data_IF_974873533595
#
_entry.id   IF_974873533595
#
_cell.length_a   1.000
_cell.length_b   1.000
_cell.length_c   1.000
_cell.angle_alpha   90.00
_cell.angle_beta   90.00
_cell.angle_gamma   90.00
#
_symmetry.space_group_name_H-M   'P 1'
#
loop_
_entity.id
_entity.type
_entity.pdbx_description
1 polymer ?
#
# COMPACT_ATOMS: atom_id res chain seq x y z
N UNK A 1 -20.05 -10.99 22.54
CA UNK A 1 -19.06 -10.35 23.59
C UNK A 1 -18.21 -9.54 22.31
N UNK A 2 -18.71 -8.08 22.98
CA UNK A 2 -17.55 -6.81 22.11
C UNK A 2 -16.53 -7.10 22.45
N UNK A 3 -15.43 -7.33 21.18
CA UNK A 3 -13.85 -6.96 21.62
C UNK A 3 -13.95 -5.96 21.57
N UNK A 4 -13.67 -4.69 23.20
CA UNK A 4 -13.06 -3.24 23.11
C UNK A 4 -11.81 -3.18 22.33
N UNK A 5 -12.42 -2.56 21.10
CA UNK A 5 -11.66 -1.96 19.97
C UNK A 5 -10.32 -1.02 20.52
N UNK A 6 -9.41 -1.53 21.33
CA UNK A 6 -8.41 -0.97 22.21
C UNK A 6 -7.34 -0.64 21.36
N UNK A 7 -7.09 0.52 20.68
CA UNK A 7 -5.89 0.86 20.26
C UNK A 7 -4.87 0.98 20.37
N UNK A 8 -4.67 1.25 22.49
CA UNK A 8 -3.20 0.59 22.82
C UNK A 8 -2.93 -1.51 22.24
N UNK A 9 -3.65 -2.06 21.79
CA UNK A 9 -3.34 -3.12 21.57
C UNK A 9 -2.99 -3.56 19.99
N UNK A 10 -2.76 -2.49 19.27
CA UNK A 10 -2.39 -2.50 18.20
C UNK A 10 -1.58 -1.37 17.93
N UNK A 11 -0.43 -1.59 17.26
CA UNK A 11 0.93 -0.78 16.92
C UNK A 11 1.26 -1.03 15.70
N UNK A 12 1.27 0.00 14.83
CA UNK A 12 1.67 0.58 13.30
C UNK A 12 3.30 0.98 13.52
N UNK A 13 4.17 0.12 13.19
CA UNK A 13 4.91 0.44 12.60
C UNK A 13 5.11 1.44 10.65
N UNK A 14 5.59 2.86 11.07
CA UNK A 14 4.97 3.34 9.80
C UNK A 14 5.43 4.06 9.47
N UNK A 15 5.59 4.90 8.17
CA UNK A 15 5.95 6.39 7.67
C UNK A 15 5.15 7.04 6.94
N UNK A 16 4.81 8.35 7.01
CA UNK A 16 3.46 8.46 6.29
C UNK A 16 3.52 8.98 4.46
N UNK A 17 4.67 8.58 3.77
CA UNK A 17 4.91 8.46 2.29
C UNK A 17 5.04 7.14 2.26
N UNK A 18 5.10 6.00 2.84
CA UNK A 18 5.31 4.71 2.44
C UNK A 18 3.90 4.15 2.10
N UNK A 19 4.10 3.41 0.40
CA UNK A 19 3.27 3.11 0.07
C UNK A 19 2.28 1.98 0.50
N UNK A 20 3.15 0.90 0.95
CA UNK A 20 3.07 -0.27 1.77
C UNK A 20 2.10 -0.16 3.28
N UNK A 21 3.07 0.89 4.01
CA UNK A 21 2.42 1.27 5.22
C UNK A 21 1.29 2.04 5.05
N UNK A 22 0.51 2.74 3.75
CA UNK A 22 -0.80 3.00 3.35
C UNK A 22 -1.29 2.19 3.08
N UNK A 23 -1.20 0.86 2.44
CA UNK A 23 -2.38 -0.18 2.51
C UNK A 23 -2.49 -0.38 3.73
N UNK A 24 -1.88 -0.70 4.72
CA UNK A 24 -2.41 -0.99 5.86
C UNK A 24 -3.12 -0.11 6.65
N UNK A 25 -2.67 1.42 6.43
CA UNK A 25 -3.41 1.91 7.00
C UNK A 25 -5.45 2.01 6.57
N UNK A 26 -5.35 2.00 5.50
CA UNK A 26 -6.25 1.96 4.72
C UNK A 26 -7.14 0.32 4.95
N UNK A 27 -7.04 -0.40 5.11
CA UNK A 27 -7.13 -1.67 5.85
C UNK A 27 -7.59 -1.68 6.97
N UNK A 28 -6.70 -1.50 7.92
CA UNK A 28 -7.10 -1.18 9.28
C UNK A 28 -7.95 -0.34 9.77
N UNK A 29 -8.38 0.72 8.75
CA UNK A 29 -9.72 1.67 8.38
C UNK A 29 -11.19 0.99 8.02
N UNK A 30 -10.67 0.17 6.96
CA UNK A 30 -12.23 -0.26 6.55
C UNK A 30 -12.63 -1.22 7.39
N UNK A 31 -11.73 -1.92 8.37
CA UNK A 31 -11.76 -2.87 9.09
C UNK A 31 -12.22 -2.58 10.73
N UNK A 32 -12.19 -1.30 10.78
CA UNK A 32 -12.64 -0.28 11.73
C UNK A 32 -11.79 -0.30 13.13
N UNK A 33 -10.52 -0.76 12.79
CA UNK A 33 -9.80 -1.23 14.07
C UNK A 33 -8.55 0.33 14.06
N UNK A 34 -9.07 0.96 15.58
CA UNK A 34 -8.06 1.59 16.06
C UNK A 34 -6.65 1.43 16.23
N UNK A 35 -5.65 1.85 15.99
CA UNK A 35 -4.23 1.82 15.94
C UNK A 35 -3.45 2.71 16.89
N UNK A 36 -2.33 2.46 17.51
CA UNK A 36 -1.45 3.44 17.55
C UNK A 36 -0.12 3.45 16.51
N UNK A 37 0.09 4.75 16.11
CA UNK A 37 1.27 4.88 15.00
C UNK A 37 2.45 5.33 15.31
N UNK A 38 3.41 4.54 14.78
CA UNK A 38 4.87 4.16 15.62
C UNK A 38 5.41 4.83 14.31
N UNK A 39 5.91 6.08 14.23
CA UNK A 39 6.90 6.60 13.23
C UNK A 39 8.25 6.31 12.73
N UNK A 40 8.97 5.50 11.68
CA UNK A 40 10.13 4.82 11.16
C UNK A 40 10.15 5.73 10.41
N UNK A 41 11.10 6.67 10.53
CA UNK A 41 11.46 7.92 9.42
C UNK A 41 12.44 7.14 8.34
N UNK A 42 12.11 7.15 7.08
CA UNK A 42 13.24 6.56 7.01
C UNK A 42 14.26 7.43 5.69
N UNK A 43 13.94 8.18 5.91
CA UNK A 43 15.04 9.59 5.60
C UNK A 43 16.10 9.96 6.73
N UNK A 44 15.37 10.40 7.75
CA UNK A 44 15.93 10.71 8.72
C UNK A 44 17.37 9.90 9.34
N UNK A 45 18.47 10.51 9.55
CA UNK A 45 19.39 9.49 10.33
C UNK A 45 19.85 8.43 9.61
N UNK A 46 20.04 8.86 8.47
CA UNK A 46 20.56 7.86 7.22
C UNK A 46 19.51 6.77 7.35
N UNK A 47 18.14 6.88 8.05
CA UNK A 47 16.76 6.00 7.72
C UNK A 47 16.98 4.59 9.27
N UNK A 48 15.77 4.89 9.62
CA UNK A 48 15.70 5.09 11.21
C UNK A 48 15.35 3.27 10.71
N UNK A 49 14.69 2.88 9.84
CA UNK A 49 14.85 1.52 9.38
C UNK A 49 16.07 0.94 9.49
N UNK A 50 16.92 1.08 9.64
CA UNK A 50 18.17 0.69 9.79
C UNK A 50 18.58 0.62 10.98
N UNK A 51 18.65 1.37 11.98
CA UNK A 51 18.75 0.94 13.07
C UNK A 51 18.42 0.00 14.02
N UNK A 52 19.56 -0.73 14.99
CA UNK A 52 19.39 -1.56 15.77
C UNK A 52 18.14 -1.89 16.09
N UNK A 53 17.72 -0.93 16.48
CA UNK A 53 16.53 -0.88 17.49
C UNK A 53 14.98 -1.40 16.84
N UNK A 54 14.93 -0.79 15.41
CA UNK A 54 14.05 -1.20 14.62
C UNK A 54 14.24 -2.86 13.80
N UNK A 55 15.62 -3.17 13.59
CA UNK A 55 15.82 -4.54 13.34
C UNK A 55 15.79 -5.54 13.85
N UNK A 56 15.53 -5.11 15.11
CA UNK A 56 14.72 -6.44 16.41
C UNK A 56 13.46 -6.73 16.15
N UNK A 57 13.19 -5.34 15.71
CA UNK A 57 11.07 -5.47 15.17
C UNK A 57 11.29 -6.70 13.74
N UNK A 58 11.71 -5.74 12.63
CA UNK A 58 12.18 -6.16 11.15
C UNK A 58 12.94 -6.55 10.71
N UNK A 59 13.80 -7.50 10.96
CA UNK A 59 15.26 -7.53 10.43
C UNK A 59 15.34 -7.40 8.87
N UNK A 60 13.71 -6.99 7.75
CA UNK A 60 14.49 -6.98 6.56
C UNK A 60 14.72 -5.44 6.76
N UNK A 61 14.70 -4.59 7.74
CA UNK A 61 14.67 -2.88 7.76
C UNK A 61 13.30 -2.20 7.07
N UNK A 62 12.67 -2.77 6.75
CA UNK A 62 11.15 -2.60 5.88
C UNK A 62 10.20 -2.06 6.74
N UNK A 63 9.19 -1.18 6.54
CA UNK A 63 7.92 -0.41 6.95
C UNK A 63 7.09 -1.24 5.89
N UNK A 64 5.86 -1.27 6.18
CA UNK A 64 5.09 -1.59 8.07
C UNK A 64 5.55 -3.16 8.03
N UNK A 65 5.19 -2.74 9.76
CA UNK A 65 5.26 -3.96 10.61
C UNK A 65 3.89 -3.74 11.85
N UNK A 66 3.29 -4.43 11.82
CA UNK A 66 1.96 -4.60 12.85
C UNK A 66 2.23 -5.50 13.65
N UNK A 67 1.78 -4.82 14.83
CA UNK A 67 2.02 -5.86 16.10
C UNK A 67 0.26 -5.69 16.91
N UNK A 68 -0.39 -6.83 16.67
CA UNK A 68 -1.59 -7.15 16.92
C UNK A 68 -1.69 -8.20 17.12
N UNK A 69 -2.78 -8.47 18.18
CA UNK A 69 -3.07 -9.95 18.99
C UNK A 69 -2.55 -10.22 19.41
N UNK A 70 -1.39 -10.16 19.90
CA UNK A 70 -0.04 -10.69 20.56
C UNK A 70 1.37 -11.02 19.33
N UNK A 71 1.12 -10.64 18.55
CA UNK A 71 1.55 -11.19 17.23
C UNK A 71 2.29 -10.28 16.81
N UNK A 72 3.37 -10.32 15.90
CA UNK A 72 4.02 -8.69 14.72
C UNK A 72 4.35 -9.67 13.71
N UNK A 73 3.54 -8.88 12.95
CA UNK A 73 3.38 -9.07 11.29
C UNK A 73 3.86 -7.99 10.50
N UNK A 74 4.60 -8.99 9.35
CA UNK A 74 5.19 -7.90 8.30
C UNK A 74 4.07 -8.31 6.59
N UNK A 75 5.29 -7.18 5.91
CA UNK A 75 4.36 -7.54 5.06
C UNK A 75 2.91 -7.18 4.75
N UNK A 76 2.98 -6.09 3.65
CA UNK A 76 1.70 -4.77 3.72
C UNK A 76 0.06 -6.39 3.00
N UNK A 77 0.88 -7.36 2.24
CA UNK A 77 -0.42 -7.88 1.75
C UNK A 77 -0.51 -8.82 2.77
N UNK A 78 0.46 -9.81 3.52
CA UNK A 78 0.38 -10.91 4.33
C UNK A 78 -0.89 -10.12 5.53
N UNK A 79 -0.30 -8.73 6.17
CA UNK A 79 -0.95 -8.14 6.97
C UNK A 79 -2.48 -7.94 7.02
N UNK A 80 -2.48 -7.57 5.46
CA UNK A 80 -4.01 -7.67 4.83
C UNK A 80 -5.03 -8.48 4.67
N UNK A 81 -4.42 -10.04 4.68
CA UNK A 81 -5.30 -11.25 4.34
C UNK A 81 -5.18 -11.50 6.13
N UNK A 82 -3.93 -11.58 7.12
CA UNK A 82 -4.30 -12.00 8.16
C UNK A 82 -5.75 -10.54 9.05
N UNK A 83 -5.82 -9.72 8.33
CA UNK A 83 -6.96 -8.71 8.74
C UNK A 83 -8.26 -9.22 8.18
N UNK A 84 -8.09 -9.46 7.03
CA UNK A 84 -9.48 -10.24 6.32
C UNK A 84 -9.92 -11.77 6.71
N UNK A 85 -9.20 -12.30 7.45
CA UNK A 85 -9.57 -13.59 8.20
C UNK A 85 -9.75 -13.48 9.53
N UNK A 86 -8.72 -12.76 10.23
CA UNK A 86 -9.53 -12.49 11.50
C UNK A 86 -10.44 -11.34 11.60
N UNK A 87 -10.56 -10.20 11.00
CA UNK A 87 -12.01 -9.63 10.77
C UNK A 87 -12.44 -9.75 9.73
N UNK A 88 -13.19 -10.55 9.54
CA UNK A 88 -14.02 -10.68 8.04
C UNK A 88 -14.90 -9.37 7.59
N UNK A 89 -15.42 -9.02 8.44
CA UNK A 89 -16.64 -7.74 7.75
C UNK A 89 -15.64 -6.29 7.86
N UNK A 90 -15.77 -5.32 6.94
CA UNK A 90 -16.54 -6.48 5.41
C UNK A 90 -14.89 -7.03 4.86
N UNK A 91 -15.37 -7.91 4.22
CA UNK A 91 -14.27 -8.99 3.11
C UNK A 91 -13.31 -7.79 1.87
N UNK A 92 -12.24 -8.20 2.00
CA UNK A 92 -11.36 -7.83 1.26
C UNK A 92 -10.69 -8.37 0.40
N UNK A 93 -11.25 -9.54 0.29
CA UNK A 93 -10.90 -10.90 -0.36
C UNK A 93 -12.28 -11.64 -0.52
N UNK A 94 -13.24 -10.87 -1.68
CA UNK A 94 -14.71 -11.58 -1.31
C UNK A 94 -15.12 -12.58 -2.56
N UNK A 95 -15.87 -13.58 -2.30
CA UNK A 95 -16.28 -14.60 -3.21
C UNK A 95 -15.71 -15.77 -3.53
N UNK A 96 -15.64 -16.79 -4.68
CA UNK A 96 -15.05 -17.99 -4.22
C UNK A 96 -13.25 -17.72 -4.83
N UNK A 97 -12.58 -18.90 -4.91
CA UNK A 97 -11.50 -18.98 -4.83
C UNK A 97 -10.39 -18.99 -6.48
N UNK A 98 -11.55 -18.46 -7.24
CA UNK A 98 -11.42 -17.59 -8.98
C UNK A 98 -11.12 -16.63 -8.16
N UNK A 99 -12.34 -15.75 -8.08
CA UNK A 99 -12.39 -14.41 -7.71
C UNK A 99 -11.55 -13.68 -6.92
N UNK A 100 -11.14 -14.30 -5.41
CA UNK A 100 -9.84 -14.65 -4.49
C UNK A 100 -8.56 -14.49 -5.40
N UNK A 101 -8.55 -15.13 -6.35
CA UNK A 101 -7.42 -15.32 -6.68
C UNK A 101 -6.87 -14.43 -7.97
N UNK A 102 -7.84 -13.77 -8.70
CA UNK A 102 -8.49 -12.34 -9.53
C UNK A 102 -7.49 -11.29 -8.82
N UNK A 103 -8.13 -11.26 -7.63
CA UNK A 103 -7.92 -10.23 -6.55
C UNK A 103 -6.75 -10.61 -6.38
N UNK A 104 -6.50 -11.39 -5.88
CA UNK A 104 -4.62 -11.31 -5.12
C UNK A 104 -4.06 -11.07 -6.43
N UNK A 105 -3.71 -11.34 -7.54
CA UNK A 105 -3.46 -11.32 -8.68
C UNK A 105 -3.21 -9.65 -9.10
N UNK A 106 -4.30 -8.97 -9.06
CA UNK A 106 -3.62 -7.74 -9.51
C UNK A 106 -3.12 -6.83 -8.14
N UNK A 107 -3.23 -7.19 -7.18
CA UNK A 107 -2.59 -7.08 -5.83
C UNK A 107 -1.37 -7.24 -6.03
N UNK A 108 -0.70 -8.58 -6.54
CA UNK A 108 0.44 -8.86 -7.22
C UNK A 108 1.25 -8.40 -7.47
N UNK A 109 0.58 -8.45 -9.16
CA UNK A 109 0.94 -7.28 -9.78
C UNK A 109 1.70 -5.85 -9.71
N UNK A 110 0.94 -5.44 -8.65
CA UNK A 110 1.55 -3.92 -8.11
C UNK A 110 2.64 -4.24 -6.62
N UNK A 111 2.38 -4.66 -6.18
CA UNK A 111 3.04 -4.97 -4.77
C UNK A 111 4.62 -5.78 -5.10
N UNK A 112 4.23 -6.43 -6.11
CA UNK A 112 5.72 -7.59 -6.18
C UNK A 112 6.40 -6.59 -8.05
N UNK A 113 5.86 -6.38 -8.68
CA UNK A 113 6.23 -5.60 -9.76
C UNK A 113 6.25 -4.94 -10.50
N UNK A 114 5.52 -3.51 -9.21
CA UNK A 114 5.76 -2.37 -9.55
C UNK A 114 6.41 -1.57 -8.42
N UNK A 115 5.98 -1.78 -7.33
CA UNK A 115 6.09 -1.32 -5.84
C UNK A 115 8.17 -1.57 -5.65
N UNK A 116 8.27 -2.80 -5.54
CA UNK A 116 10.00 -3.07 -5.37
C UNK A 116 10.82 -2.24 -5.95
N UNK A 117 10.55 -2.71 -7.49
CA UNK A 117 10.98 -1.99 -8.82
C UNK A 117 11.96 -0.02 -8.04
N UNK A 118 10.49 0.61 -7.47
CA UNK A 118 10.18 2.16 -6.83
C UNK A 118 10.52 2.15 -5.51
N UNK A 119 11.12 1.45 -5.12
CA UNK A 119 11.49 1.04 -3.35
C UNK A 119 12.73 1.97 -3.36
N UNK A 120 12.95 2.78 -2.19
CA UNK A 120 13.92 3.48 -1.77
C UNK A 120 15.35 2.53 -1.96
N UNK A 121 15.45 1.36 -1.33
CA UNK A 121 16.27 0.32 -1.45
C UNK A 121 17.19 0.50 -2.48
N UNK A 122 16.32 0.35 -3.57
CA UNK A 122 16.69 0.03 -5.05
C UNK A 122 16.98 1.47 -5.49
N UNK A 123 16.27 2.62 -4.97
CA UNK A 123 16.72 4.06 -5.84
C UNK A 123 18.14 4.51 -4.83
N UNK A 124 18.25 4.23 -3.73
CA UNK A 124 19.45 4.32 -3.38
C UNK A 124 20.59 3.54 -3.65
N UNK A 125 20.67 2.33 -3.97
CA UNK A 125 21.35 1.21 -4.76
C UNK A 125 21.60 2.03 -6.37
N UNK A 126 21.14 2.41 -7.04
CA UNK A 126 20.97 3.48 -8.39
C UNK A 126 22.28 4.38 -8.33
N UNK A 127 21.76 5.26 -7.57
CA UNK A 127 22.67 5.92 -6.77
C UNK A 127 24.02 5.67 -6.91
N UNK A 128 24.31 4.68 -5.26
CA UNK A 128 25.48 4.40 -5.18
C UNK A 128 26.44 3.69 -5.89
N UNK A 129 25.82 2.73 -6.93
CA UNK A 129 26.71 1.91 -7.73
C UNK A 129 26.73 2.25 -9.07
N UNK A 130 25.35 3.08 -9.16
CA UNK A 130 25.76 3.60 -11.05
C UNK A 130 25.96 5.07 -11.06
N UNK A 131 26.18 6.05 -9.62
CA UNK A 131 26.18 7.14 -9.97
C UNK A 131 24.54 8.08 -9.94
N UNK A 132 23.46 7.03 -10.60
CA UNK A 132 21.96 8.20 -11.19
C UNK A 132 21.76 9.07 -9.91
N UNK A 133 21.82 10.39 -10.71
CA UNK A 133 20.93 11.39 -10.00
C UNK A 133 19.79 10.99 -9.93
N UNK A 134 18.92 12.61 -9.28
CA UNK A 134 17.43 12.49 -9.23
C UNK A 134 16.81 12.14 -10.12
N UNK A 135 16.75 12.75 -11.50
CA UNK A 135 16.34 12.73 -12.94
C UNK A 135 16.32 11.14 -13.41
N UNK A 136 17.38 11.04 -13.28
CA UNK A 136 17.21 9.29 -13.79
C UNK A 136 16.37 8.17 -12.64
N UNK A 137 16.65 8.61 -11.47
CA UNK A 137 16.11 7.70 -11.01
C UNK A 137 14.54 8.28 -10.38
N UNK A 138 13.99 8.98 -11.13
CA UNK A 138 12.96 9.43 -11.77
C UNK A 138 12.16 9.03 -12.55
N UNK A 139 13.18 9.12 -13.48
CA UNK A 139 12.76 8.50 -14.80
C UNK A 139 12.50 6.31 -15.03
N UNK A 140 13.74 5.85 -14.09
CA UNK A 140 13.34 5.10 -13.68
C UNK A 140 12.02 4.27 -12.63
N UNK A 141 11.59 5.36 -12.09
CA UNK A 141 10.43 5.08 -11.38
C UNK A 141 9.17 4.88 -12.54
N UNK A 142 9.11 5.97 -13.13
CA UNK A 142 8.00 6.82 -14.30
C UNK A 142 7.89 4.92 -15.06
N UNK A 143 9.07 4.45 -15.62
CA UNK A 143 9.47 3.48 -16.65
C UNK A 143 8.55 2.18 -16.06
N UNK A 144 8.66 1.92 -14.53
CA UNK A 144 8.43 0.55 -14.18
C UNK A 144 6.66 0.83 -13.62
N UNK A 145 6.26 2.32 -13.46
CA UNK A 145 5.17 2.36 -13.22
C UNK A 145 4.61 2.09 -14.46
N UNK A 146 4.85 2.79 -15.54
CA UNK A 146 4.02 2.87 -16.82
C UNK A 146 4.06 1.78 -17.65
N UNK A 147 5.03 0.55 -17.86
CA UNK A 147 5.01 -0.71 -17.34
C UNK A 147 3.62 -1.26 -17.36
N UNK A 148 3.75 -1.63 -15.48
CA UNK A 148 2.91 -1.99 -14.75
C UNK A 148 1.34 -1.52 -15.14
N UNK A 149 1.15 -0.09 -15.01
CA UNK A 149 -0.02 0.71 -15.70
C UNK A 149 -0.60 0.15 -16.39
N UNK A 150 0.49 -0.17 -18.02
CA UNK A 150 -0.20 -0.50 -19.12
C UNK A 150 -0.71 -1.73 -19.03
N UNK A 151 0.24 -2.92 -18.91
CA UNK A 151 -0.69 -4.47 -18.39
C UNK A 151 -2.09 -4.08 -17.27
N UNK A 152 -2.17 -3.39 -16.68
CA UNK A 152 -3.13 -3.25 -15.32
C UNK A 152 -4.35 -2.62 -16.36
N UNK A 153 -4.70 -1.61 -17.09
CA UNK A 153 -5.51 -0.64 -16.97
C UNK A 153 -6.12 -1.31 -17.86
N UNK A 154 -5.82 -2.48 -19.29
CA UNK A 154 -7.41 -3.30 -19.48
C UNK A 154 -7.62 -5.03 -18.90
N UNK A 155 -7.02 -5.13 -17.66
CA UNK A 155 -7.66 -6.23 -17.02
C UNK A 155 -8.62 -5.19 -15.98
N UNK A 156 -7.99 -4.13 -15.22
CA UNK A 156 -9.39 -3.47 -14.82
C UNK A 156 -10.91 -3.07 -15.15
N UNK A 157 -10.32 -2.37 -16.87
CA UNK A 157 -11.14 -2.15 -17.35
C UNK A 157 -12.39 -3.24 -17.58
N UNK A 158 -11.35 -4.32 -17.96
CA UNK A 158 -12.75 -5.94 -18.17
C UNK A 158 -12.90 -6.54 -16.94
N UNK A 159 -12.50 -5.80 -15.75
CA UNK A 159 -12.68 -6.33 -14.17
C UNK A 159 -14.09 -5.55 -13.80
N UNK A 160 -13.52 -4.47 -13.59
CA UNK A 160 -14.78 -3.36 -13.05
C UNK A 160 -15.97 -3.49 -13.57
N UNK A 161 -16.01 -3.41 -15.47
CA UNK A 161 -17.45 -3.31 -15.81
C UNK A 161 -18.08 -2.25 -15.59
N UNK A 162 -17.43 -1.05 -15.74
CA UNK A 162 -17.80 -0.17 -15.31
C UNK A 162 -18.31 0.52 -13.64
N UNK A 163 -17.99 -0.47 -12.86
CA UNK A 163 -18.52 -0.25 -11.08
C UNK A 163 -17.00 0.72 -10.74
N UNK A 164 -17.29 0.80 -9.39
CA UNK A 164 -16.74 1.84 -8.82
C UNK A 164 -15.27 1.04 -7.94
N UNK A 165 -15.32 -0.31 -8.53
CA UNK A 165 -14.57 -0.66 -7.43
C UNK A 165 -13.53 -1.91 -8.19
N UNK A 166 -12.38 -2.15 -8.34
CA UNK A 166 -11.29 -2.94 -8.93
C UNK A 166 -11.76 -4.38 -9.37
N UNK A 167 -12.75 -4.48 -8.21
CA UNK A 167 -13.49 -6.49 -9.05
C UNK A 167 -15.06 -6.16 -8.30
N UNK A 168 -16.02 -6.30 -8.93
CA UNK A 168 -17.09 -6.15 -8.55
C UNK A 168 -17.90 -5.22 -7.95
N UNK A 169 -18.39 -5.02 -7.04
CA UNK A 169 -19.23 -3.78 -6.52
C UNK A 169 -19.15 -3.68 -4.95
N UNK A 170 -18.15 -3.51 -4.35
CA UNK A 170 -17.61 -3.21 -3.06
C UNK A 170 -16.03 -3.20 -3.24
N UNK A 171 -14.98 -3.02 -2.23
CA UNK A 171 -13.99 -2.63 -1.92
C UNK A 171 -13.09 -3.61 -1.57
N UNK A 172 -12.11 -3.98 -2.61
CA UNK A 172 -11.45 -5.43 -2.27
C UNK A 172 -9.76 -5.04 -1.94
N UNK A 173 -8.93 -5.51 -1.60
CA UNK A 173 -7.72 -5.77 -1.61
C UNK A 173 -6.91 -4.89 -2.64
N UNK A 174 -7.68 -5.73 -4.07
CA UNK A 174 -6.95 -4.66 -5.14
C UNK A 174 -7.20 -3.55 -5.20
N UNK A 175 -8.49 -2.73 -4.69
CA UNK A 175 -8.41 -1.33 -4.44
C UNK A 175 -7.31 -0.72 -3.46
N UNK A 176 -7.21 -1.44 -2.33
CA UNK A 176 -6.61 -1.14 -1.43
C UNK A 176 -5.33 -0.45 -1.68
N UNK A 177 -4.54 -1.88 -2.03
CA UNK A 177 -2.89 -1.79 -3.05
C UNK A 177 -2.83 -0.47 -4.26
N UNK A 178 -4.28 -0.32 -5.25
CA UNK A 178 -3.89 0.43 -6.06
C UNK A 178 -3.78 1.67 -5.97
N UNK A 179 -4.92 2.08 -4.54
CA UNK A 179 -4.57 3.47 -4.11
C UNK A 179 -3.41 3.92 -4.01
N UNK A 180 -2.64 3.75 -3.42
CA UNK A 180 -1.30 3.71 -2.81
C UNK A 180 -0.08 4.00 -4.13
N UNK A 181 -0.60 3.24 -5.02
CA UNK A 181 0.37 3.30 -5.93
C UNK A 181 0.05 4.28 -7.31
N UNK A 182 -1.06 4.67 -6.97
CA UNK A 182 -1.49 5.41 -7.76
C UNK A 182 -0.81 6.93 -7.28
N UNK A 183 -1.28 6.92 -5.75
CA UNK A 183 -0.95 8.17 -5.09
C UNK A 183 0.76 8.31 -5.50
N UNK A 184 1.55 7.36 -5.56
CA UNK A 184 3.16 7.57 -5.63
C UNK A 184 3.42 7.48 -7.47
N UNK A 185 2.75 7.20 -8.24
CA UNK A 185 2.80 7.70 -9.64
C UNK A 185 2.43 9.42 -9.96
N UNK A 186 1.64 9.65 -9.36
CA UNK A 186 1.30 11.24 -9.27
C UNK A 186 2.10 12.23 -8.26
N UNK A 187 3.02 11.56 -7.08
CA UNK A 187 4.07 12.11 -6.92
C UNK A 187 5.21 12.60 -7.67
N UNK A 188 5.27 11.45 -8.61
CA UNK A 188 6.60 11.56 -9.67
C UNK A 188 6.28 11.59 -10.75
N UNK A 189 4.86 13.20 -10.70
CA UNK A 189 4.55 13.20 -12.19
C UNK A 189 4.27 12.30 -13.20
N UNK A 190 4.14 11.36 -13.29
CA UNK A 190 3.53 9.99 -14.13
C UNK A 190 1.87 11.12 -14.89
N UNK A 191 2.43 11.03 -15.96
CA UNK A 191 0.98 11.62 -17.00
C UNK A 191 -0.17 10.40 -17.06
N UNK A 192 -1.19 10.14 -16.25
CA UNK A 192 -1.91 9.60 -15.61
C UNK A 192 -3.41 8.95 -17.21
N UNK A 193 -3.61 10.32 -17.92
CA UNK A 193 -4.26 10.24 -19.22
C UNK A 193 -4.37 8.89 -19.74
N UNK A 194 -3.17 8.03 -20.15
CA UNK A 194 -3.28 6.52 -20.66
C UNK A 194 -4.38 5.55 -19.56
N UNK A 195 -4.06 5.79 -18.88
CA UNK A 195 -4.66 4.80 -17.45
C UNK A 195 -6.34 5.52 -16.91
N UNK A 196 -7.36 5.87 -17.74
CA UNK A 196 -8.51 6.21 -17.29
C UNK A 196 -9.32 5.32 -16.35
N UNK A 197 -8.98 4.20 -16.53
CA UNK A 197 -9.65 2.95 -15.63
C UNK A 197 -8.98 3.67 -14.53
N UNK A 198 -7.73 2.49 -14.44
CA UNK A 198 -7.06 3.01 -13.25
C UNK A 198 -7.11 4.75 -12.28
N UNK A 199 -7.29 5.67 -13.08
CA UNK A 199 -7.88 7.14 -12.70
C UNK A 199 -8.99 7.04 -11.75
N UNK A 200 -10.22 6.93 -12.50
CA UNK A 200 -11.20 6.63 -11.96
C UNK A 200 -11.61 6.09 -10.73
N UNK A 201 -10.94 4.26 -10.82
CA UNK A 201 -11.26 3.48 -9.65
C UNK A 201 -10.55 4.31 -8.07
N UNK A 202 -8.84 4.47 -8.17
CA UNK A 202 -8.37 5.02 -7.07
C UNK A 202 -8.84 6.83 -6.82
N UNK A 203 -9.90 7.20 -7.79
CA UNK A 203 -10.16 8.62 -7.45
C UNK A 203 -11.75 8.22 -6.79
N UNK A 204 -12.35 7.61 -7.38
CA UNK A 204 -13.87 6.80 -6.57
C UNK A 204 -13.17 6.35 -5.09
N UNK A 205 -12.42 5.71 -4.89
CA UNK A 205 -11.59 5.30 -3.50
C UNK A 205 -11.23 6.08 -2.80
N UNK A 206 -10.95 7.15 -3.35
CA UNK A 206 -10.65 8.44 -2.14
C UNK A 206 -11.75 9.26 -1.78
N UNK A 207 -13.06 9.31 -2.63
CA UNK A 207 -14.01 9.46 -1.99
C UNK A 207 -14.50 8.75 -0.32
N UNK A 208 -14.33 7.78 -0.23
CA UNK A 208 -14.21 7.02 1.05
C UNK A 208 -13.37 7.37 2.63
N UNK A 209 -14.21 7.73 3.36
CA UNK A 209 -13.33 8.30 4.72
C UNK A 209 -12.20 7.08 5.11
N UNK A 210 -12.28 5.86 4.78
CA UNK A 210 -11.08 5.06 5.39
C UNK A 210 -9.86 5.11 4.81
N UNK A 211 -10.12 5.94 3.11
CA UNK A 211 -8.89 6.15 2.12
C UNK A 211 -8.49 7.40 2.47
N UNK A 212 -9.29 8.87 3.08
CA UNK A 212 -9.05 9.53 3.29
C UNK A 212 -7.83 9.90 4.79
N UNK A 213 -8.61 9.69 5.25
CA UNK A 213 -7.87 9.23 7.00
C UNK A 213 -6.60 8.36 6.81
N UNK A 214 -6.98 7.24 5.76
CA UNK A 214 -5.33 7.03 5.33
C UNK A 214 -4.56 7.28 5.19
N UNK A 215 -4.38 8.67 4.01
CA UNK A 215 -4.11 9.50 2.99
C UNK A 215 -2.52 9.73 3.79
N UNK A 216 -1.29 9.61 3.25
CA UNK A 216 -0.19 9.89 3.54
C UNK A 216 -0.17 12.04 4.39
N UNK A 217 -1.11 12.75 3.49
CA UNK A 217 -1.03 13.94 4.44
C UNK A 217 -2.01 14.19 5.70
N UNK A 218 -2.66 13.07 6.03
CA UNK A 218 -3.63 12.77 6.78
C UNK A 218 -2.47 12.38 8.26
N UNK A 219 -1.60 12.13 8.26
CA UNK A 219 -0.61 11.09 9.23
C UNK A 219 0.09 11.97 10.17
N UNK A 220 0.37 11.29 11.44
CA UNK A 220 0.56 12.62 12.30
C UNK A 220 2.28 12.72 11.76
N UNK A 221 3.06 12.45 11.27
CA UNK A 221 4.46 12.19 11.03
C UNK A 221 4.68 12.72 9.90
N UNK A 222 3.38 13.83 9.12
CA UNK A 222 3.46 14.24 8.00
C UNK A 222 4.02 15.84 7.35
N UNK A 223 5.19 16.03 6.67
CA UNK A 223 5.67 17.28 6.69
C UNK A 223 5.27 17.46 5.12
#
# INVERSE_FOLDING_TARGET
MSAANDAADRLLYDYWRSSAAFRVRIALRLKGLDYEPHAVHLLRDGGQQHADAYRVINPQGLIPALKIDGALLTQSLAIIEYLDEAYPQPPLLPGNAMQRAAIRSLSLQIACDIHPLNNLRVLNRLKAQFGADETQRTAWMQHWMQLGFAALEPRLSAMSDGCRHCVGDQITMADVVLVPQVFNARRFDLPMDAYPTIRRLSDAAMELDAFQRAAPQQQPDAE
#
